data_IF_507648198024
#
_entry.id   IF_507648198024
#
_cell.length_a   1.000
_cell.length_b   1.000
_cell.length_c   1.000
_cell.angle_alpha   90.00
_cell.angle_beta   90.00
_cell.angle_gamma   90.00
#
_symmetry.space_group_name_H-M   'P 1'
#
loop_
_entity.id
_entity.type
_entity.pdbx_description
1 polymer ?
#
# COMPACT_ATOMS: atom_id res chain seq x y z
N UNK A 1 -3.84 -27.76 -12.53
CA UNK A 1 -4.14 -27.29 -11.38
C UNK A 1 -4.94 -25.93 -11.55
N UNK A 2 -5.99 -25.43 -11.32
CA UNK A 2 -6.95 -24.85 -11.41
C UNK A 2 -7.23 -23.99 -10.45
N UNK A 3 -7.17 -22.61 -10.36
CA UNK A 3 -7.01 -21.36 -9.57
C UNK A 3 -8.25 -21.07 -9.51
N UNK A 4 -9.23 -21.27 -8.30
CA UNK A 4 -10.60 -21.19 -8.23
C UNK A 4 -10.37 -19.79 -7.66
N UNK A 5 -11.37 -18.38 -8.41
CA UNK A 5 -11.27 -17.54 -8.11
C UNK A 5 -12.51 -17.49 -6.78
N UNK A 6 -11.90 -17.19 -5.83
CA UNK A 6 -12.71 -16.09 -4.77
C UNK A 6 -14.02 -15.52 -5.19
N UNK A 7 -15.57 -15.72 -4.84
CA UNK A 7 -16.75 -14.23 -5.25
C UNK A 7 -16.36 -13.42 -4.74
N UNK A 8 -16.49 -12.24 -5.59
CA UNK A 8 -16.36 -10.62 -5.60
C UNK A 8 -17.83 -10.20 -4.22
N UNK A 9 -16.96 -9.64 -3.33
CA UNK A 9 -17.98 -8.53 -2.40
C UNK A 9 -18.68 -7.58 -3.54
N UNK A 10 -19.60 -7.40 -3.22
CA UNK A 10 -20.81 -6.35 -3.64
C UNK A 10 -20.49 -5.10 -3.11
N UNK A 11 -20.28 -3.88 -4.12
CA UNK A 11 -21.47 -2.96 -4.52
C UNK A 11 -20.72 -1.81 -3.42
N UNK A 12 -19.51 -1.32 -4.32
CA UNK A 12 -19.13 0.06 -4.20
C UNK A 12 -20.22 1.02 -5.52
N UNK A 13 -20.58 1.43 -5.07
CA UNK A 13 -21.01 2.71 -5.71
C UNK A 13 -20.21 3.52 -7.55
N UNK A 14 -20.65 3.11 -8.12
CA UNK A 14 -19.70 3.26 -9.79
C UNK A 14 -19.96 5.14 -9.69
N UNK A 15 -18.58 5.89 -9.17
CA UNK A 15 -18.85 6.85 -9.69
C UNK A 15 -18.39 7.33 -10.95
N UNK A 16 -18.88 7.94 -11.78
CA UNK A 16 -18.76 8.12 -13.33
C UNK A 16 -17.51 8.91 -13.40
N UNK A 17 -16.22 8.48 -13.34
CA UNK A 17 -15.05 9.39 -13.65
C UNK A 17 -15.64 9.49 -14.99
N UNK A 18 -15.40 11.24 -15.23
CA UNK A 18 -14.47 11.63 -16.44
C UNK A 18 -13.15 11.45 -16.73
N UNK A 19 -12.49 9.58 -17.12
CA UNK A 19 -11.06 9.41 -17.44
C UNK A 19 -10.99 10.21 -18.78
N UNK A 20 -9.80 11.16 -18.49
CA UNK A 20 -9.09 11.31 -19.35
C UNK A 20 -7.44 10.52 -19.85
N UNK A 21 -7.38 10.45 -21.19
CA UNK A 21 -6.07 9.45 -21.58
C UNK A 21 -5.04 9.50 -20.55
N UNK A 22 -5.01 9.12 -19.71
CA UNK A 22 -3.81 9.13 -18.56
C UNK A 22 -3.70 8.19 -17.56
N UNK A 23 -2.54 8.16 -16.48
CA UNK A 23 -2.37 7.13 -15.46
C UNK A 23 -3.42 7.64 -14.29
N UNK A 24 -4.46 6.31 -14.44
CA UNK A 24 -5.09 6.48 -13.28
C UNK A 24 -4.54 6.00 -11.96
N UNK A 25 -4.44 6.55 -10.96
CA UNK A 25 -4.31 5.85 -9.32
C UNK A 25 -5.24 6.36 -8.27
N UNK A 26 -5.64 5.53 -7.83
CA UNK A 26 -6.50 4.91 -6.97
C UNK A 26 -5.74 5.30 -5.66
N UNK A 27 -5.98 6.15 -5.08
CA UNK A 27 -5.74 6.41 -3.54
C UNK A 27 -5.93 5.64 -2.43
N UNK A 28 -7.37 4.99 -2.61
CA UNK A 28 -7.81 4.10 -1.67
C UNK A 28 -6.92 2.90 -1.28
N UNK A 29 -6.38 2.56 -3.17
CA UNK A 29 -5.71 0.84 -3.11
C UNK A 29 -4.39 1.28 -2.54
N UNK A 30 -3.90 2.52 -2.32
CA UNK A 30 -2.51 3.02 -1.88
C UNK A 30 -2.60 2.71 -0.45
N UNK A 31 -3.49 3.31 0.24
CA UNK A 31 -3.89 3.52 1.62
C UNK A 31 -4.03 1.90 2.03
N UNK A 32 -4.60 1.28 1.04
CA UNK A 32 -4.78 0.16 1.82
C UNK A 32 -3.66 -0.82 1.52
N UNK A 33 -2.82 -0.40 0.46
CA UNK A 33 -1.23 -1.07 0.31
C UNK A 33 -0.30 -0.89 1.86
N UNK A 34 -0.37 0.55 2.15
CA UNK A 34 0.12 1.17 3.14
C UNK A 34 -0.55 0.46 4.44
N UNK A 35 -1.42 0.44 4.94
CA UNK A 35 -1.85 -0.25 5.90
C UNK A 35 -2.08 -2.06 5.98
N UNK A 36 -1.93 -2.37 4.86
CA UNK A 36 -0.96 -3.73 4.74
C UNK A 36 -0.15 -4.14 5.46
N UNK A 37 0.89 -3.36 4.61
CA UNK A 37 2.33 -3.23 5.26
C UNK A 37 2.73 -3.16 6.41
N UNK A 38 2.05 -2.24 7.71
CA UNK A 38 2.00 -1.98 8.67
C UNK A 38 1.39 -3.59 9.64
N UNK A 39 0.14 -3.68 9.02
CA UNK A 39 0.11 -5.04 9.48
C UNK A 39 0.71 -6.17 9.69
N UNK A 40 1.28 -6.46 8.79
CA UNK A 40 2.71 -7.46 8.34
C UNK A 40 3.65 -6.59 9.30
N UNK A 41 3.99 -5.83 9.83
CA UNK A 41 4.94 -5.30 10.41
C UNK A 41 4.49 -5.58 11.69
N UNK A 42 3.85 -5.16 11.84
CA UNK A 42 2.69 -5.49 13.60
C UNK A 42 3.18 -6.91 14.10
N UNK A 43 3.00 -7.75 12.80
CA UNK A 43 2.63 -9.11 13.58
C UNK A 43 4.23 -9.94 13.56
N UNK A 44 4.97 -8.62 12.73
CA UNK A 44 6.51 -9.21 13.34
C UNK A 44 7.41 -9.05 13.93
N UNK A 45 6.34 -7.79 15.08
CA UNK A 45 6.85 -7.21 16.47
C UNK A 45 6.85 -8.51 17.53
N UNK A 46 8.16 -8.86 18.16
CA UNK A 46 8.21 -9.89 18.64
C UNK A 46 8.37 -11.23 18.31
N UNK A 47 8.83 -11.48 16.75
CA UNK A 47 8.60 -12.51 16.54
C UNK A 47 10.35 -13.04 16.36
N UNK A 48 10.96 -12.30 17.72
CA UNK A 48 12.62 -12.64 16.73
C UNK A 48 13.34 -14.05 17.69
N UNK A 49 14.10 -14.64 17.04
CA UNK A 49 14.30 -16.17 17.54
C UNK A 49 15.65 -16.07 18.52
N UNK A 50 16.12 -14.52 19.15
CA UNK A 50 17.00 -14.42 20.04
C UNK A 50 17.12 -15.41 21.26
N UNK A 51 15.40 -15.44 21.73
CA UNK A 51 15.30 -16.63 23.00
C UNK A 51 15.33 -17.98 22.23
N UNK A 52 15.48 -18.54 21.04
CA UNK A 52 15.30 -20.20 20.70
C UNK A 52 16.48 -20.56 20.60
N UNK A 53 17.79 -19.74 20.84
CA UNK A 53 19.00 -20.59 20.59
C UNK A 53 18.82 -20.74 21.91
N UNK A 54 18.91 -19.86 23.63
CA UNK A 54 18.35 -20.46 24.63
C UNK A 54 20.23 -20.77 25.19
N UNK A 55 19.73 -21.97 26.38
CA UNK A 55 21.31 -22.02 27.17
C UNK A 55 22.00 -23.24 26.37
N UNK A 56 23.84 -23.21 26.43
CA UNK A 56 24.17 -23.89 25.50
C UNK A 56 24.32 -25.50 26.18
N UNK A 57 23.80 -25.76 27.63
CA UNK A 57 23.48 -27.20 28.14
C UNK A 57 22.53 -27.58 27.39
N UNK A 58 21.67 -27.40 26.61
CA UNK A 58 20.72 -28.14 25.75
C UNK A 58 20.88 -28.28 24.53
N UNK A 59 22.31 -28.04 23.97
CA UNK A 59 23.34 -28.54 22.73
C UNK A 59 24.30 -29.76 23.28
N UNK A 60 24.58 -30.53 22.62
CA UNK A 60 25.33 -31.92 22.97
C UNK A 60 26.56 -30.95 22.37
N UNK A 61 27.35 -30.41 22.10
CA UNK A 61 28.01 -30.06 21.33
C UNK A 61 27.92 -28.22 21.12
N UNK A 62 29.22 -27.39 22.05
CA UNK A 62 29.70 -26.12 21.65
C UNK A 62 29.23 -25.59 19.87
N UNK A 63 30.01 -25.81 19.55
CA UNK A 63 30.09 -25.20 18.10
C UNK A 63 28.36 -25.77 17.31
N UNK A 64 27.31 -26.46 17.59
CA UNK A 64 26.11 -26.73 17.64
C UNK A 64 25.52 -25.02 18.17
N UNK A 65 25.72 -25.42 19.63
CA UNK A 65 24.78 -23.77 20.19
C UNK A 65 25.25 -22.80 19.52
N UNK A 66 26.70 -22.07 19.38
CA UNK A 66 27.32 -21.19 18.61
C UNK A 66 26.66 -20.87 17.69
N UNK A 67 26.45 -22.41 16.69
CA UNK A 67 26.03 -21.90 15.19
C UNK A 67 24.45 -21.40 14.99
N UNK A 68 23.93 -21.92 16.18
CA UNK A 68 22.41 -21.51 16.09
C UNK A 68 22.21 -20.48 16.94
N UNK A 69 22.68 -19.55 17.61
CA UNK A 69 23.05 -18.35 17.93
C UNK A 69 23.35 -17.72 17.14
N UNK A 70 24.28 -17.54 16.08
CA UNK A 70 24.81 -16.80 14.77
C UNK A 70 23.54 -16.64 14.04
N UNK A 71 22.90 -18.23 13.62
CA UNK A 71 22.00 -17.66 12.89
C UNK A 71 20.10 -17.21 13.52
N UNK A 72 20.12 -17.19 14.75
CA UNK A 72 19.41 -16.84 15.59
C UNK A 72 19.11 -15.21 15.22
N UNK A 73 20.52 -15.03 15.65
CA UNK A 73 20.87 -13.14 15.83
C UNK A 73 20.82 -12.91 14.40
N UNK A 74 21.99 -13.44 13.28
CA UNK A 74 21.23 -13.20 11.82
C UNK A 74 19.80 -12.83 11.48
N UNK A 75 19.34 -14.09 11.92
CA UNK A 75 17.63 -13.82 11.53
C UNK A 75 16.50 -12.31 11.85
N UNK A 76 16.83 -12.36 13.06
CA UNK A 76 16.31 -11.05 14.14
C UNK A 76 17.03 -9.94 13.24
N UNK A 77 18.09 -9.45 12.63
CA UNK A 77 19.14 -8.35 12.06
C UNK A 77 17.94 -8.39 10.50
N UNK A 78 18.13 -9.58 10.09
CA UNK A 78 17.08 -9.40 9.08
C UNK A 78 16.07 -9.52 8.87
N UNK A 79 14.94 -9.60 9.65
CA UNK A 79 13.56 -9.18 9.90
C UNK A 79 12.83 -7.64 10.22
N UNK A 80 14.54 -7.29 11.27
CA UNK A 80 14.05 -5.81 11.50
C UNK A 80 14.68 -5.10 9.95
N UNK A 81 15.09 -5.23 9.69
CA UNK A 81 15.97 -4.56 7.98
C UNK A 81 14.56 -4.12 7.04
N UNK A 82 13.71 -5.86 7.12
CA UNK A 82 12.73 -5.86 6.22
C UNK A 82 11.75 -5.18 7.13
N UNK A 83 10.99 -5.17 7.96
CA UNK A 83 10.00 -4.88 8.74
C UNK A 83 10.58 -2.74 8.72
N UNK A 84 11.89 -2.18 8.89
CA UNK A 84 11.95 -1.48 8.75
C UNK A 84 11.36 -0.87 7.32
N UNK A 85 12.18 -1.41 6.35
CA UNK A 85 11.86 -1.25 4.32
C UNK A 85 10.37 -1.07 4.32
N UNK A 86 9.25 -2.23 4.49
CA UNK A 86 7.96 -2.24 4.79
C UNK A 86 7.60 -0.91 5.41
N UNK A 87 8.08 -0.26 6.70
CA UNK A 87 7.26 0.64 6.99
C UNK A 87 7.75 2.22 6.23
N UNK A 88 8.88 2.14 5.76
CA UNK A 88 9.43 3.11 4.89
C UNK A 88 8.49 3.10 3.46
N UNK A 89 8.33 2.33 2.84
CA UNK A 89 7.31 1.87 1.69
C UNK A 89 6.10 1.95 1.97
N UNK A 90 5.37 1.88 3.28
CA UNK A 90 3.94 1.85 3.82
C UNK A 90 4.05 4.05 3.87
N UNK A 91 4.83 4.34 4.33
CA UNK A 91 4.81 5.94 4.80
C UNK A 91 4.62 6.43 3.13
N UNK A 92 5.85 5.84 2.20
CA UNK A 92 5.73 6.57 0.81
C UNK A 92 4.40 6.38 0.31
N UNK A 93 3.52 5.38 0.24
CA UNK A 93 2.39 4.83 -0.34
C UNK A 93 1.53 6.11 0.53
N UNK A 94 1.31 6.30 1.49
CA UNK A 94 0.31 7.12 1.88
C UNK A 94 0.94 8.60 1.87
N UNK A 95 1.85 8.91 1.18
CA UNK A 95 2.87 10.34 1.13
C UNK A 95 1.95 10.35 -0.43
N UNK A 96 1.92 9.48 -1.27
CA UNK A 96 1.27 9.81 -2.55
C UNK A 96 -0.24 9.17 -2.79
N UNK A 97 -0.58 8.56 -2.05
CA UNK A 97 -2.31 8.83 -2.28
C UNK A 97 -2.42 10.61 -1.69
N UNK A 98 -1.92 11.02 -0.46
CA UNK A 98 -2.22 12.33 0.10
C UNK A 98 -1.79 13.85 -1.05
N UNK A 99 -0.47 13.35 -1.82
CA UNK A 99 -0.67 14.02 -2.99
C UNK A 99 -1.43 14.11 -3.81
N UNK A 100 -2.12 12.52 -4.11
CA UNK A 100 -3.21 12.58 -5.56
C UNK A 100 -4.21 13.25 -5.26
N UNK A 101 -4.56 12.88 -3.74
CA UNK A 101 -6.05 13.63 -3.60
C UNK A 101 -5.84 15.15 -3.17
N UNK A 102 -4.59 16.08 -2.84
CA UNK A 102 -4.91 17.19 -3.03
C UNK A 102 -4.27 17.72 -4.49
N UNK A 103 -3.76 17.32 -5.32
CA UNK A 103 -3.77 18.06 -6.53
C UNK A 103 -5.18 17.78 -7.34
N UNK A 104 -6.36 16.47 -7.16
CA UNK A 104 -7.41 16.56 -7.33
C UNK A 104 -7.90 17.40 -6.57
N UNK A 105 -8.41 17.78 -5.46
CA UNK A 105 -8.79 18.63 -5.11
C UNK A 105 -8.40 20.46 -5.44
N UNK A 106 -7.42 20.39 -5.63
CA UNK A 106 -6.74 21.84 -6.34
C UNK A 106 -7.67 22.06 -7.93
N UNK A 107 -7.50 20.77 -8.15
CA UNK A 107 -7.85 21.03 -9.89
C UNK A 107 -9.46 21.21 -10.05
N UNK A 108 -10.15 20.32 -8.86
CA UNK A 108 -11.67 21.00 -8.64
C UNK A 108 -12.22 22.30 -8.02
N UNK A 109 -11.23 22.61 -7.16
CA UNK A 109 -11.14 24.34 -6.78
C UNK A 109 -10.72 25.01 -8.18
N UNK A 110 -9.82 25.03 -9.24
CA UNK A 110 -9.25 25.43 -10.37
C UNK A 110 -10.64 25.38 -11.68
N UNK A 111 -11.37 24.49 -11.59
CA UNK A 111 -12.80 24.29 -12.43
C UNK A 111 -14.16 24.92 -11.76
N UNK A 112 -13.81 26.15 -11.22
CA UNK A 112 -14.93 27.08 -10.99
C UNK A 112 -16.29 27.14 -12.26
N UNK A 113 -16.03 26.42 -13.37
CA UNK A 113 -16.98 26.16 -14.07
C UNK A 113 -16.09 25.51 -15.52
N UNK A 114 -17.54 25.02 -16.32
CA UNK A 114 -17.36 23.72 -17.03
C UNK A 114 -16.78 23.92 -17.89
N UNK A 115 -15.36 24.32 -18.73
CA UNK A 115 -15.28 24.27 -19.81
C UNK A 115 -15.30 23.74 -21.04
N UNK A 116 -16.48 22.83 -20.94
CA UNK A 116 -16.83 22.46 -22.29
C UNK A 116 -18.07 22.94 -22.60
N UNK A 117 -18.51 23.41 -21.61
CA UNK A 117 -20.06 24.35 -21.26
C UNK A 117 -20.63 25.19 -22.93
N UNK A 118 -19.54 26.50 -23.48
CA UNK A 118 -19.26 26.59 -24.54
C UNK A 118 -19.15 25.95 -25.63
N UNK A 119 -18.83 24.55 -25.07
CA UNK A 119 -18.61 23.56 -26.74
C UNK A 119 -20.01 22.72 -27.12
N UNK A 120 -21.33 22.79 -25.97
CA UNK A 120 -22.19 21.89 -26.38
C UNK A 120 -23.37 22.72 -26.63
N UNK A 121 -23.57 24.06 -26.66
CA UNK A 121 -24.40 24.91 -26.79
C UNK A 121 -24.13 25.38 -28.39
N UNK A 122 -24.89 24.66 -29.13
CA UNK A 122 -24.96 24.83 -30.77
C UNK A 122 -25.44 26.36 -30.74
N UNK A 123 -25.03 27.57 -31.34
CA UNK A 123 -25.51 28.75 -31.91
C UNK A 123 -27.26 28.14 -32.24
N UNK A 124 -27.99 28.20 -31.70
CA UNK A 124 -29.51 28.40 -32.29
C UNK A 124 -29.81 29.61 -33.07
N UNK A 125 -29.50 29.64 -33.97
CA UNK A 125 -30.07 31.14 -34.92
C UNK A 125 -31.46 31.34 -34.59
N UNK A 126 -31.65 32.49 -34.16
CA UNK A 126 -33.06 32.81 -33.35
C UNK A 126 -34.24 32.80 -35.21
N UNK A 127 -35.06 32.78 -34.83
CA UNK A 127 -36.20 32.49 -36.22
C UNK A 127 -36.57 33.97 -35.96
N UNK A 128 -36.43 34.40 -37.34
CA UNK A 128 -37.29 36.12 -37.81
C UNK A 128 -38.64 35.90 -37.87
#
# INVERSE_FOLDING_TARGET
MVVERAPGRAGAASVRWVDGPGFHVEPDVLDEAARGMAEVVAEQDGAGLDALAGPPERYGHDAVHATMAEFCGAWTIGIDALCDRARRNGTSLSEVATAYRDADAHVARALTGDPGAPVVEPEMPAPR
#
